data_IF_755414938550
#
_entry.id   IF_755414938550
#
_cell.length_a   1.000
_cell.length_b   1.000
_cell.length_c   1.000
_cell.angle_alpha   90.00
_cell.angle_beta   90.00
_cell.angle_gamma   90.00
#
_symmetry.space_group_name_H-M   'P 1'
#
loop_
_entity.id
_entity.type
_entity.pdbx_description
1 polymer ?
#
# COMPACT_ATOMS: atom_id res chain seq x y z
N UNK A 1 4.55 43.72 -67.35
CA UNK A 1 5.35 44.74 -66.66
C UNK A 1 5.50 43.72 -64.80
N UNK A 2 6.84 43.15 -64.95
CA UNK A 2 7.51 43.90 -64.09
C UNK A 2 7.34 44.19 -62.62
N UNK A 3 8.48 43.87 -61.70
CA UNK A 3 10.04 42.95 -61.58
C UNK A 3 9.75 43.32 -59.86
N UNK A 4 10.22 42.29 -59.61
CA UNK A 4 11.34 42.02 -59.07
C UNK A 4 11.99 42.98 -57.36
N UNK A 5 11.79 42.05 -55.95
CA UNK A 5 13.03 41.91 -55.11
C UNK A 5 12.60 40.44 -55.10
N UNK A 6 13.88 39.63 -54.53
CA UNK A 6 15.29 39.19 -54.47
C UNK A 6 15.11 39.52 -52.31
N UNK A 7 16.06 38.42 -52.28
CA UNK A 7 16.91 37.28 -52.73
C UNK A 7 17.32 36.64 -51.33
N UNK A 8 17.65 35.33 -51.53
CA UNK A 8 18.27 34.71 -50.87
C UNK A 8 17.82 34.11 -49.67
N UNK A 9 17.81 32.61 -49.11
CA UNK A 9 18.63 31.88 -49.48
C UNK A 9 17.79 30.19 -48.85
N UNK A 10 16.99 29.52 -49.98
CA UNK A 10 16.47 27.90 -49.75
C UNK A 10 18.04 27.13 -49.58
N UNK A 11 18.69 26.44 -48.75
CA UNK A 11 19.25 25.68 -48.76
C UNK A 11 19.13 24.55 -47.84
N UNK A 12 18.61 23.68 -49.12
CA UNK A 12 18.12 22.10 -49.16
C UNK A 12 19.26 21.53 -47.66
N UNK A 13 18.59 20.88 -47.16
CA UNK A 13 19.45 19.57 -46.28
C UNK A 13 18.83 18.58 -45.85
N UNK A 14 19.08 17.42 -46.32
CA UNK A 14 18.19 15.97 -46.74
C UNK A 14 17.29 15.54 -45.12
N UNK A 15 16.47 14.56 -45.09
CA UNK A 15 15.67 14.12 -44.53
C UNK A 15 16.95 13.16 -43.69
N UNK A 16 17.41 12.80 -42.62
CA UNK A 16 18.31 11.62 -41.65
C UNK A 16 17.19 11.00 -41.04
N UNK A 17 16.42 9.66 -41.24
CA UNK A 17 15.62 9.30 -40.64
C UNK A 17 16.91 8.84 -39.10
N UNK A 18 16.14 9.09 -37.77
CA UNK A 18 16.78 8.93 -36.53
C UNK A 18 15.71 8.36 -36.23
N UNK A 19 15.77 7.01 -35.89
CA UNK A 19 15.21 6.28 -35.23
C UNK A 19 15.73 6.33 -33.90
N UNK A 20 15.36 7.09 -33.26
CA UNK A 20 15.52 7.35 -31.50
C UNK A 20 14.32 6.93 -30.79
N UNK A 21 14.51 5.80 -30.00
CA UNK A 21 14.02 4.98 -29.15
C UNK A 21 13.66 5.84 -28.15
N UNK A 22 13.22 7.01 -27.79
CA UNK A 22 13.05 7.88 -26.65
C UNK A 22 11.87 7.35 -25.52
N UNK A 23 12.40 6.21 -25.00
CA UNK A 23 12.10 5.75 -23.62
C UNK A 23 12.31 6.84 -22.39
N UNK A 24 11.92 7.11 -21.62
CA UNK A 24 11.85 8.41 -20.37
C UNK A 24 13.37 7.64 -19.82
N UNK A 25 14.07 8.58 -19.39
CA UNK A 25 15.37 8.48 -18.95
C UNK A 25 15.11 8.00 -16.85
N UNK A 26 14.84 7.07 -16.96
CA UNK A 26 14.18 6.75 -15.89
C UNK A 26 15.95 5.87 -15.05
N UNK A 27 16.95 5.75 -15.65
CA UNK A 27 17.91 4.96 -15.55
C UNK A 27 19.20 5.24 -14.97
N UNK A 28 19.06 6.83 -14.53
CA UNK A 28 20.65 7.68 -14.19
C UNK A 28 20.89 7.18 -12.39
N UNK A 29 20.27 6.14 -12.15
CA UNK A 29 20.66 6.17 -10.73
C UNK A 29 20.97 4.22 -10.71
N UNK A 30 22.40 3.96 -10.89
CA UNK A 30 22.72 2.74 -10.97
C UNK A 30 22.29 1.66 -10.18
N UNK A 31 22.01 0.38 -10.25
CA UNK A 31 21.75 -0.65 -9.33
C UNK A 31 22.69 -0.94 -8.18
N UNK A 32 22.26 -0.91 -6.94
CA UNK A 32 23.12 -1.40 -6.47
C UNK A 32 22.51 -3.01 -5.47
N UNK A 33 23.89 -3.82 -5.76
CA UNK A 33 23.70 -4.80 -5.30
C UNK A 33 24.12 -5.16 -4.26
N UNK A 34 23.20 -6.09 -2.91
CA UNK A 34 24.19 -6.53 -1.80
C UNK A 34 24.59 -7.88 -2.37
N UNK A 35 25.37 -8.53 -2.08
CA UNK A 35 26.12 -10.18 -2.02
C UNK A 35 26.09 -10.51 -0.82
N UNK A 36 25.31 -11.32 0.16
CA UNK A 36 25.59 -11.75 1.63
C UNK A 36 26.22 -13.42 1.39
N UNK A 37 27.35 -13.75 1.24
CA UNK A 37 27.79 -15.18 1.12
C UNK A 37 29.46 -15.23 1.89
N UNK A 38 29.39 -16.22 2.28
CA UNK A 38 30.44 -16.42 3.71
C UNK A 38 31.75 -16.81 2.46
N UNK A 39 31.76 -17.60 1.81
CA UNK A 39 32.20 -17.46 0.53
C UNK A 39 33.24 -16.71 0.19
N UNK A 40 34.63 -16.12 -0.32
CA UNK A 40 34.83 -14.85 -1.00
C UNK A 40 34.93 -15.17 -2.87
N UNK A 41 35.10 -16.53 -2.83
CA UNK A 41 35.59 -17.02 -4.32
C UNK A 41 33.99 -16.35 -5.02
N UNK A 42 32.62 -16.88 -4.27
CA UNK A 42 31.44 -16.30 -5.13
C UNK A 42 30.88 -15.57 -5.50
N UNK A 43 31.75 -13.95 -4.66
CA UNK A 43 31.79 -12.89 -4.78
C UNK A 43 32.66 -11.99 -5.92
N UNK A 44 33.62 -13.10 -6.10
CA UNK A 44 34.53 -13.00 -7.05
C UNK A 44 33.98 -13.41 -8.66
N UNK A 45 33.41 -14.56 -8.31
CA UNK A 45 32.62 -15.12 -9.87
C UNK A 45 31.89 -14.11 -9.87
N UNK A 46 30.50 -13.67 -9.23
CA UNK A 46 29.36 -13.03 -9.47
C UNK A 46 30.18 -11.54 -9.74
N UNK A 47 31.01 -10.85 -9.50
CA UNK A 47 31.80 -9.81 -9.60
C UNK A 47 32.15 -9.42 -11.66
N UNK A 48 33.12 -10.97 -11.86
CA UNK A 48 33.38 -11.53 -12.62
C UNK A 48 32.52 -11.45 -14.28
N UNK A 49 30.89 -12.05 -13.61
CA UNK A 49 30.02 -12.31 -14.46
C UNK A 49 29.06 -11.02 -14.40
N UNK A 50 29.03 -9.84 -13.95
CA UNK A 50 28.82 -8.62 -14.25
C UNK A 50 29.72 -7.47 -14.50
N UNK A 51 31.18 -8.22 -14.88
CA UNK A 51 31.55 -7.52 -15.63
C UNK A 51 31.67 -5.83 -16.69
N UNK A 52 30.41 -6.58 -17.43
CA UNK A 52 30.47 -5.84 -18.40
C UNK A 52 29.03 -4.79 -18.53
N UNK A 53 28.25 -4.90 -17.00
CA UNK A 53 27.71 -3.92 -16.69
C UNK A 53 27.21 -3.08 -15.90
N UNK A 54 28.17 -1.93 -16.28
CA UNK A 54 28.49 -0.61 -16.11
C UNK A 54 27.95 -0.16 -14.83
N UNK A 55 26.26 -0.40 -15.24
CA UNK A 55 25.25 0.47 -14.28
C UNK A 55 24.74 -0.34 -13.03
N UNK A 56 25.67 -1.97 -12.92
CA UNK A 56 25.81 -2.20 -11.46
C UNK A 56 27.01 -2.29 -10.58
N UNK A 57 26.32 -1.73 -9.41
CA UNK A 57 27.14 -1.46 -8.77
C UNK A 57 27.13 -3.03 -7.25
N UNK A 58 28.25 -4.03 -7.04
CA UNK A 58 28.22 -4.85 -6.21
C UNK A 58 29.15 -4.55 -5.08
N UNK A 59 28.08 -4.87 -4.20
CA UNK A 59 28.82 -4.63 -2.90
C UNK A 59 28.80 -6.37 -2.01
N UNK A 60 29.72 -7.12 -1.62
CA UNK A 60 29.81 -7.91 -1.09
C UNK A 60 30.40 -7.83 0.20
N UNK A 61 29.32 -8.88 1.35
CA UNK A 61 29.67 -8.63 2.53
C UNK A 61 29.72 -10.19 2.81
N UNK A 62 30.79 -10.88 3.54
CA UNK A 62 31.44 -11.75 3.90
C UNK A 62 30.60 -12.98 5.24
N UNK A 63 30.09 -11.83 6.16
CA UNK A 63 30.20 -11.84 7.47
C UNK A 63 28.30 -11.06 7.52
N UNK A 64 27.33 -12.66 8.02
CA UNK A 64 26.40 -12.22 7.93
C UNK A 64 25.74 -11.38 9.03
N UNK A 65 26.72 -11.31 10.29
CA UNK A 65 26.45 -10.47 11.05
C UNK A 65 26.53 -8.94 10.71
N UNK A 66 26.94 -8.58 9.56
CA UNK A 66 27.62 -7.56 9.40
C UNK A 66 26.37 -6.97 8.18
N UNK A 67 25.68 -7.80 7.87
CA UNK A 67 24.79 -7.48 6.53
C UNK A 67 23.79 -6.53 6.62
N UNK A 68 23.38 -6.01 7.50
CA UNK A 68 21.87 -5.28 8.02
C UNK A 68 22.35 -4.02 7.86
N UNK A 69 23.66 -3.89 8.60
CA UNK A 69 24.49 -2.57 8.59
C UNK A 69 25.15 -2.37 7.35
N UNK A 70 25.70 -3.13 6.48
CA UNK A 70 26.38 -2.90 5.16
C UNK A 70 25.06 -2.39 4.42
N UNK A 71 23.62 -3.02 4.34
CA UNK A 71 22.77 -3.00 3.63
C UNK A 71 21.98 -1.16 3.94
N UNK A 72 21.94 -0.99 5.19
CA UNK A 72 21.91 0.34 5.21
C UNK A 72 22.59 1.49 4.34
N UNK A 73 23.84 1.15 4.39
CA UNK A 73 25.08 1.81 4.29
C UNK A 73 24.82 2.43 2.24
N UNK A 74 24.37 1.12 1.91
CA UNK A 74 25.20 0.70 0.48
C UNK A 74 22.81 0.97 -0.35
N UNK A 75 22.09 0.71 0.59
CA UNK A 75 20.95 0.97 -0.24
C UNK A 75 20.39 -0.06 -1.08
N UNK A 76 20.75 -1.36 -1.24
CA UNK A 76 20.28 -2.08 -2.25
C UNK A 76 18.86 -2.32 -2.92
N UNK A 77 18.92 -1.99 -4.24
CA UNK A 77 18.00 -2.51 -4.87
C UNK A 77 17.63 -3.74 -5.17
N UNK A 78 18.75 -4.73 -5.11
CA UNK A 78 18.52 -6.42 -4.69
C UNK A 78 19.35 -6.44 -4.10
N UNK A 79 18.95 -7.87 -3.21
CA UNK A 79 20.00 -8.59 -2.22
C UNK A 79 19.93 -9.80 -2.90
N UNK A 80 21.16 -10.38 -3.25
CA UNK A 80 21.57 -12.21 -3.00
C UNK A 80 22.22 -12.65 -1.79
N UNK A 81 21.48 -13.59 -1.29
CA UNK A 81 21.74 -14.16 -0.40
C UNK A 81 22.23 -15.54 0.06
N UNK A 82 23.16 -16.13 0.58
CA UNK A 82 23.49 -17.48 0.60
C UNK A 82 22.72 -17.94 1.85
N UNK A 83 22.44 -18.80 1.35
CA UNK A 83 21.58 -19.71 2.59
C UNK A 83 22.26 -20.64 3.84
N UNK A 84 23.76 -21.36 3.12
CA UNK A 84 24.56 -22.52 3.85
C UNK A 84 25.35 -21.60 4.25
N UNK A 85 25.24 -20.90 5.72
CA UNK A 85 26.18 -20.35 6.42
C UNK A 85 26.64 -20.94 7.47
N UNK A 86 28.01 -20.60 7.57
CA UNK A 86 28.18 -21.31 9.16
C UNK A 86 27.72 -20.91 10.93
N UNK A 87 27.79 -19.60 10.37
CA UNK A 87 27.08 -18.77 11.99
C UNK A 87 25.74 -18.74 11.74
N UNK A 88 24.66 -18.56 10.73
CA UNK A 88 23.48 -17.93 10.96
C UNK A 88 22.76 -18.72 9.66
N UNK A 89 21.77 -19.25 10.22
CA UNK A 89 20.41 -19.49 9.43
C UNK A 89 19.96 -18.19 8.40
N UNK A 90 20.45 -19.16 7.16
CA UNK A 90 20.44 -18.27 5.80
C UNK A 90 18.42 -17.49 5.79
N UNK A 91 17.86 -18.54 6.04
CA UNK A 91 16.01 -18.50 6.22
C UNK A 91 15.99 -17.37 7.45
N UNK A 92 16.82 -17.56 8.53
CA UNK A 92 16.53 -16.43 9.80
C UNK A 92 17.00 -15.20 9.29
N UNK A 93 18.22 -14.81 8.60
CA UNK A 93 18.71 -13.76 8.08
C UNK A 93 17.27 -12.68 6.53
N UNK A 94 16.63 -13.95 5.60
CA UNK A 94 15.62 -13.68 5.02
C UNK A 94 14.12 -12.95 6.21
N UNK A 95 14.12 -13.55 7.23
CA UNK A 95 13.13 -12.95 8.10
C UNK A 95 13.46 -11.85 8.95
N UNK A 96 14.67 -11.55 8.81
CA UNK A 96 15.53 -10.67 9.65
C UNK A 96 15.51 -9.31 8.78
N UNK A 97 15.31 -9.37 7.71
CA UNK A 97 15.52 -8.64 5.86
C UNK A 97 14.29 -7.95 6.35
N UNK A 98 12.98 -8.86 5.93
CA UNK A 98 11.69 -8.47 6.28
C UNK A 98 11.24 -8.18 7.30
N UNK A 99 11.71 -7.82 8.50
CA UNK A 99 11.01 -7.49 9.62
C UNK A 99 11.88 -5.93 9.88
N UNK A 100 12.60 -5.60 8.92
CA UNK A 100 13.66 -4.20 9.00
C UNK A 100 12.65 -3.51 8.22
N UNK A 101 12.22 -2.49 8.67
CA UNK A 101 11.57 -1.20 7.56
C UNK A 101 12.15 -0.76 6.18
N UNK A 102 13.32 -0.80 6.59
CA UNK A 102 14.91 -0.03 5.24
C UNK A 102 14.83 -1.37 4.39
N UNK A 103 14.99 -2.41 4.65
CA UNK A 103 14.89 -3.93 3.58
C UNK A 103 13.77 -4.92 3.17
N UNK A 104 12.73 -4.19 4.12
CA UNK A 104 11.34 -5.76 4.16
C UNK A 104 10.88 -5.29 2.61
N UNK A 105 11.38 -4.11 2.13
CA UNK A 105 10.84 -3.83 0.48
C UNK A 105 11.84 -4.11 -0.48
N UNK A 106 12.78 -4.85 -0.10
CA UNK A 106 14.07 -5.01 -1.46
C UNK A 106 13.87 -6.21 -1.32
N UNK A 107 14.20 -6.63 -2.88
CA UNK A 107 13.79 -7.99 -3.25
C UNK A 107 14.85 -9.02 -2.91
N UNK A 108 15.07 -10.19 -2.61
CA UNK A 108 15.98 -11.10 -2.14
C UNK A 108 16.17 -12.00 -3.24
N UNK A 109 16.91 -12.59 -3.32
CA UNK A 109 17.18 -13.42 -4.59
C UNK A 109 18.22 -14.68 -3.75
N UNK A 110 17.33 -15.30 -3.53
CA UNK A 110 18.27 -16.82 -2.36
C UNK A 110 19.18 -17.40 -3.31
N UNK A 111 20.60 -17.88 -3.23
CA UNK A 111 21.53 -18.52 -3.62
C UNK A 111 21.62 -19.77 -2.74
N UNK A 112 21.50 -20.68 -3.59
CA UNK A 112 21.57 -22.22 -2.89
C UNK A 112 22.59 -23.35 -3.87
N UNK A 113 23.48 -24.12 -3.06
CA UNK A 113 24.27 -24.93 -3.69
C UNK A 113 23.80 -25.98 -4.87
N UNK A 114 22.39 -26.39 -4.73
CA UNK A 114 21.44 -27.45 -5.55
C UNK A 114 19.95 -26.89 -5.50
N UNK A 115 19.41 -27.34 -6.73
CA UNK A 115 18.09 -27.27 -7.06
C UNK A 115 17.21 -28.27 -5.70
N UNK A 116 16.81 -27.78 -4.74
CA UNK A 116 15.85 -28.29 -4.08
C UNK A 116 14.58 -28.06 -3.78
N UNK A 117 13.18 -28.53 -4.01
CA UNK A 117 12.03 -28.41 -4.32
C UNK A 117 11.83 -27.98 -2.96
N UNK A 118 11.91 -28.47 -1.26
CA UNK A 118 11.66 -28.08 -0.09
C UNK A 118 12.26 -27.11 0.28
N UNK A 119 13.84 -26.76 -0.49
CA UNK A 119 14.57 -25.47 0.01
C UNK A 119 13.63 -24.20 -0.48
N UNK A 120 13.52 -24.15 -1.40
CA UNK A 120 12.95 -23.54 -2.69
C UNK A 120 11.81 -23.14 -1.86
N UNK A 121 10.90 -23.81 -1.39
CA UNK A 121 9.50 -23.69 -1.32
C UNK A 121 9.39 -22.62 0.55
N UNK A 122 10.49 -23.25 1.22
CA UNK A 122 10.78 -22.77 2.33
C UNK A 122 11.37 -21.02 2.18
N UNK A 123 12.29 -20.86 1.45
CA UNK A 123 12.69 -19.96 0.86
C UNK A 123 11.86 -19.13 0.51
N UNK A 124 10.08 -19.49 -0.10
CA UNK A 124 9.57 -18.73 -0.29
C UNK A 124 8.83 -17.97 0.83
N UNK A 125 8.00 -19.16 1.49
CA UNK A 125 7.65 -18.61 2.76
C UNK A 125 8.24 -18.07 3.88
N UNK A 126 9.74 -18.15 4.00
CA UNK A 126 10.24 -16.88 4.59
C UNK A 126 10.36 -15.75 3.71
N UNK A 127 10.17 -15.16 2.91
CA UNK A 127 9.82 -13.86 1.77
C UNK A 127 11.00 -14.10 1.02
N UNK A 128 11.49 -14.94 0.55
CA UNK A 128 12.44 -14.41 -1.16
C UNK A 128 11.48 -14.30 -1.74
N UNK A 129 11.93 -13.31 -3.01
CA UNK A 129 11.12 -13.24 -3.71
C UNK A 129 11.69 -14.05 -5.31
N UNK A 130 12.90 -14.78 -5.21
CA UNK A 130 13.37 -15.62 -6.11
C UNK A 130 14.47 -16.33 -5.56
N UNK A 131 15.01 -17.54 -6.35
CA UNK A 131 16.13 -18.35 -6.42
C UNK A 131 16.62 -18.84 -6.95
N UNK A 132 18.03 -19.01 -7.00
CA UNK A 132 18.90 -19.30 -8.11
C UNK A 132 19.82 -20.43 -7.53
N UNK A 133 20.44 -21.28 -8.61
CA UNK A 133 21.33 -22.24 -7.79
C UNK A 133 22.80 -21.26 -8.27
N UNK A 134 23.63 -21.49 -7.19
CA UNK A 134 25.06 -20.88 -6.86
C UNK A 134 25.55 -21.04 -8.19
N UNK A 135 26.30 -20.14 -8.68
CA UNK A 135 27.24 -19.97 -10.00
C UNK A 135 26.28 -19.86 -11.06
N UNK A 136 25.55 -19.59 -10.73
CA UNK A 136 24.56 -19.24 -12.43
C UNK A 136 25.32 -18.32 -13.67
N UNK A 137 24.36 -18.89 -14.70
CA UNK A 137 24.64 -18.09 -16.24
C UNK A 137 24.98 -16.41 -15.72
N UNK A 138 25.77 -15.63 -16.28
CA UNK A 138 26.21 -14.41 -16.70
C UNK A 138 24.99 -13.40 -16.67
N UNK A 139 24.15 -14.29 -18.15
CA UNK A 139 23.01 -13.31 -18.60
C UNK A 139 21.77 -14.05 -17.76
N UNK A 140 21.39 -15.09 -17.12
CA UNK A 140 20.39 -15.57 -16.30
C UNK A 140 20.83 -14.51 -14.61
N UNK A 141 21.64 -14.32 -14.50
CA UNK A 141 22.02 -13.26 -12.83
C UNK A 141 21.43 -11.89 -13.89
N UNK A 142 21.95 -11.50 -14.59
CA UNK A 142 21.93 -10.05 -14.78
C UNK A 142 20.48 -9.96 -15.20
N UNK A 143 19.63 -10.67 -15.78
CA UNK A 143 18.54 -10.97 -15.98
C UNK A 143 17.60 -10.50 -14.77
N UNK A 144 17.68 -11.12 -13.70
CA UNK A 144 17.04 -11.69 -12.68
C UNK A 144 17.28 -10.04 -11.53
N UNK A 145 18.77 -9.77 -11.53
CA UNK A 145 19.04 -8.61 -10.71
C UNK A 145 18.52 -7.66 -11.39
N UNK A 146 18.47 -7.21 -12.69
CA UNK A 146 17.88 -6.19 -13.57
C UNK A 146 15.96 -6.01 -13.21
N UNK A 147 15.72 -7.08 -13.70
CA UNK A 147 14.07 -7.73 -13.08
C UNK A 147 13.36 -6.67 -11.87
N UNK A 148 14.45 -7.52 -10.66
CA UNK A 148 13.57 -6.99 -9.48
C UNK A 148 13.87 -5.45 -8.99
N UNK A 149 15.19 -5.28 -9.72
CA UNK A 149 15.80 -4.16 -9.14
C UNK A 149 14.64 -2.93 -9.67
N UNK A 150 14.11 -3.17 -11.07
CA UNK A 150 13.84 -2.04 -11.99
C UNK A 150 12.34 -1.98 -11.09
N UNK A 151 12.07 -3.19 -10.50
CA UNK A 151 10.81 -3.45 -10.28
C UNK A 151 10.24 -2.79 -8.71
N UNK A 152 11.43 -3.06 -8.10
CA UNK A 152 11.40 -1.98 -7.06
C UNK A 152 11.66 -0.81 -7.30
N UNK A 153 12.53 0.26 -7.97
CA UNK A 153 12.70 1.13 -8.25
C UNK A 153 11.50 1.67 -8.89
N UNK A 154 10.82 1.04 -9.69
CA UNK A 154 9.28 1.81 -10.07
C UNK A 154 8.55 1.67 -9.06
N UNK A 155 8.17 0.93 -8.25
CA UNK A 155 7.64 0.76 -7.20
C UNK A 155 7.83 2.05 -6.34
N UNK A 156 9.21 2.25 -5.87
CA UNK A 156 9.54 3.46 -5.31
C UNK A 156 8.93 4.65 -5.49
N UNK A 157 9.19 4.83 -6.62
CA UNK A 157 8.71 5.97 -7.83
C UNK A 157 7.23 6.40 -7.81
N UNK A 158 6.68 5.01 -8.00
CA UNK A 158 5.20 5.56 -7.62
C UNK A 158 4.67 6.23 -6.42
N UNK A 159 5.49 5.15 -5.59
CA UNK A 159 5.01 5.50 -4.15
C UNK A 159 6.01 6.96 -3.63
N UNK A 160 7.01 7.73 -4.13
CA UNK A 160 6.97 8.96 -3.86
C UNK A 160 6.06 9.72 -4.77
N UNK A 161 5.92 9.56 -5.34
CA UNK A 161 5.02 10.33 -6.79
C UNK A 161 3.74 10.64 -5.73
N UNK A 162 3.12 9.30 -5.21
CA UNK A 162 1.76 9.57 -4.67
C UNK A 162 1.83 10.10 -3.07
N UNK A 163 3.13 10.58 -2.99
CA UNK A 163 3.50 10.60 -1.47
C UNK A 163 3.40 12.72 -1.63
N UNK A 164 3.98 12.68 -2.77
CA UNK A 164 4.51 14.03 -3.21
C UNK A 164 3.06 14.50 -3.94
N UNK A 165 2.21 14.29 -4.72
CA UNK A 165 0.62 14.50 -5.17
C UNK A 165 0.21 14.71 -4.09
N UNK A 166 0.28 13.93 -2.74
CA UNK A 166 -0.65 14.23 -2.14
C UNK A 166 -0.38 15.64 -0.95
N UNK A 167 0.87 15.54 -0.68
CA UNK A 167 1.23 16.91 -0.32
C UNK A 167 0.97 17.79 -0.28
N UNK A 168 0.83 17.83 -1.86
CA UNK A 168 0.98 19.89 -2.83
C UNK A 168 -1.18 19.83 -2.75
N UNK A 169 -1.83 18.69 -2.83
CA UNK A 169 -3.11 18.49 -2.88
C UNK A 169 -3.89 18.90 -1.75
N UNK A 170 -2.99 18.48 -0.29
CA UNK A 170 -3.30 18.70 1.00
C UNK A 170 -2.78 20.69 1.31
N UNK A 171 -1.95 21.18 1.17
CA UNK A 171 -1.56 22.50 1.09
C UNK A 171 -2.31 23.38 1.17
N UNK A 172 -2.86 23.96 -0.29
CA UNK A 172 -3.84 24.16 -0.31
C UNK A 172 -5.24 24.41 0.43
N UNK A 173 -5.80 23.00 0.61
CA UNK A 173 -6.83 23.07 1.66
C UNK A 173 -6.79 23.22 2.79
N UNK A 174 -5.58 22.75 3.10
CA UNK A 174 -5.32 23.27 4.47
C UNK A 174 -5.29 24.42 5.02
N UNK A 175 -4.38 25.11 4.19
CA UNK A 175 -4.47 26.97 4.20
C UNK A 175 -5.70 27.49 3.95
N UNK A 176 -6.74 27.64 3.03
CA UNK A 176 -7.80 27.75 2.92
C UNK A 176 -9.24 27.28 4.48
N UNK A 177 -8.71 26.25 5.05
CA UNK A 177 -9.60 25.66 6.05
C UNK A 177 -8.74 27.01 6.97
N UNK A 178 -7.74 26.76 7.55
CA UNK A 178 -6.85 27.49 8.83
C UNK A 178 -7.60 29.10 8.46
N UNK A 179 -7.28 29.64 7.51
CA UNK A 179 -7.90 31.19 7.10
C UNK A 179 -9.38 31.47 7.07
N UNK A 180 -10.14 30.35 7.12
CA UNK A 180 -11.49 30.29 7.65
C UNK A 180 -11.92 29.76 8.72
N UNK A 181 -10.70 29.42 9.98
CA UNK A 181 -10.82 29.23 11.45
C UNK A 181 -10.21 30.26 12.03
N UNK A 182 -9.49 31.48 11.50
CA UNK A 182 -8.83 32.34 11.78
C UNK A 182 -9.88 33.55 11.49
N UNK A 183 -10.67 33.64 10.14
CA UNK A 183 -12.09 34.80 10.57
C UNK A 183 -12.89 33.81 11.82
N UNK A 184 -13.46 32.82 11.49
CA UNK A 184 -14.41 32.76 12.32
C UNK A 184 -14.17 33.35 13.97
N UNK A 185 -12.22 32.63 14.68
CA UNK A 185 -12.20 33.25 15.75
C UNK A 185 -12.66 34.74 16.19
N UNK A 186 -12.07 35.61 14.84
CA UNK A 186 -12.46 37.36 14.76
C UNK A 186 -13.67 37.54 14.53
N UNK A 187 -14.43 37.12 13.82
CA UNK A 187 -16.09 37.75 13.86
C UNK A 187 -17.07 36.83 14.23
N UNK A 188 -16.75 35.84 14.65
CA UNK A 188 -17.72 34.71 15.24
C UNK A 188 -18.41 33.95 13.80
N UNK A 189 -19.77 34.22 14.04
CA UNK A 189 -20.76 33.43 12.89
C UNK A 189 -19.39 33.51 11.36
N UNK A 190 -19.58 32.27 10.81
CA UNK A 190 -19.51 32.58 9.25
C UNK A 190 -20.74 32.77 8.53
N UNK A 191 -20.15 33.15 7.50
CA UNK A 191 -21.35 33.48 5.93
C UNK A 191 -21.27 32.37 5.73
N UNK A 192 -22.65 31.78 4.91
CA UNK A 192 -23.08 30.74 4.43
C UNK A 192 -22.34 30.38 3.20
N UNK A 193 -21.73 31.31 2.39
CA UNK A 193 -21.21 30.74 1.79
C UNK A 193 -19.44 30.88 1.94
N UNK A 194 -18.47 31.07 2.99
CA UNK A 194 -17.76 30.45 3.93
C UNK A 194 -17.77 29.11 4.13
N UNK A 195 -19.03 29.00 4.62
CA UNK A 195 -18.84 27.55 5.43
C UNK A 195 -19.05 26.40 4.33
N UNK A 196 -19.44 26.89 3.27
CA UNK A 196 -19.82 26.38 1.44
C UNK A 196 -18.27 25.74 1.37
N UNK A 197 -17.46 27.12 1.29
CA UNK A 197 -15.78 27.03 0.95
C UNK A 197 -15.33 26.07 1.84
N UNK A 198 -15.40 25.97 3.03
CA UNK A 198 -14.81 25.08 4.36
C UNK A 198 -15.22 23.58 3.43
N UNK A 199 -16.68 23.37 3.65
CA UNK A 199 -17.43 22.36 3.43
C UNK A 199 -16.61 21.33 1.52
N UNK A 200 -16.05 22.43 1.04
CA UNK A 200 -15.34 22.15 -0.38
C UNK A 200 -13.82 21.82 -0.36
N UNK A 201 -13.00 22.82 0.86
CA UNK A 201 -11.76 22.24 1.14
C UNK A 201 -11.88 21.15 1.98
N UNK A 202 -12.16 20.63 2.70
CA UNK A 202 -12.42 19.32 3.64
C UNK A 202 -13.16 18.29 2.38
N UNK A 203 -13.97 18.36 1.42
CA UNK A 203 -13.76 17.17 0.87
C UNK A 203 -12.75 17.06 -0.21
N UNK A 204 -11.99 18.12 -0.61
CA UNK A 204 -11.09 17.87 -1.43
C UNK A 204 -9.70 17.08 -0.82
N UNK A 205 -9.32 17.38 0.57
CA UNK A 205 -8.35 16.62 1.28
C UNK A 205 -9.29 15.55 1.63
N UNK A 206 -10.42 15.12 1.72
CA UNK A 206 -10.81 13.43 2.11
C UNK A 206 -10.74 13.13 0.95
N UNK A 207 -10.89 13.24 -0.47
CA UNK A 207 -10.66 12.80 -1.47
C UNK A 207 -9.37 12.19 -1.76
N UNK A 208 -8.38 13.20 -1.43
CA UNK A 208 -6.68 13.49 -1.68
C UNK A 208 -6.28 12.13 -0.71
N UNK A 209 -6.59 11.64 0.73
CA UNK A 209 -6.71 11.00 1.43
C UNK A 209 -6.74 9.77 0.97
N UNK A 210 -8.46 9.73 0.72
CA UNK A 210 -9.06 8.51 0.28
C UNK A 210 -8.58 7.65 -0.52
N UNK A 211 -7.76 8.47 -1.69
CA UNK A 211 -6.90 8.34 -3.36
C UNK A 211 -6.02 7.69 -2.73
N UNK A 212 -4.68 8.00 -1.85
CA UNK A 212 -3.53 7.96 -1.51
C UNK A 212 -3.44 6.55 -0.62
N UNK A 213 -4.62 6.41 0.09
CA UNK A 213 -5.04 4.96 1.05
C UNK A 213 -5.25 4.15 0.20
N UNK A 214 -6.53 4.33 -0.82
CA UNK A 214 -6.52 2.98 -1.91
C UNK A 214 -5.73 2.75 -2.59
N UNK A 215 -4.74 3.75 -2.92
CA UNK A 215 -3.62 3.39 -3.76
C UNK A 215 -2.58 2.22 -3.27
N UNK A 216 -2.12 2.95 -1.45
CA UNK A 216 -1.24 1.87 -1.28
C UNK A 216 -1.83 0.49 -0.87
N UNK A 217 -3.12 0.88 -0.24
CA UNK A 217 -3.85 -0.59 -0.14
C UNK A 217 -3.54 -1.87 -1.72
N UNK A 218 -4.01 -0.79 -2.16
CA UNK A 218 -3.26 -2.19 -3.95
C UNK A 218 -1.89 -2.30 -4.14
N UNK A 219 -1.21 -1.58 -3.86
CA UNK A 219 0.10 -1.45 -4.60
C UNK A 219 1.16 -1.75 -3.40
N UNK A 220 1.39 -1.71 -2.02
CA UNK A 220 2.11 -2.07 -0.76
C UNK A 220 2.49 -3.72 -0.50
N UNK A 221 3.58 -3.94 -0.69
CA UNK A 221 3.54 -5.35 0.32
C UNK A 221 4.44 -5.36 1.09
N UNK A 222 3.96 -4.35 2.43
CA UNK A 222 4.33 -4.87 3.71
C UNK A 222 4.33 -6.06 3.96
N UNK A 223 5.23 -6.41 5.02
CA UNK A 223 5.38 -7.37 5.81
C UNK A 223 4.10 -7.24 6.91
N UNK A 224 3.19 -8.28 7.02
CA UNK A 224 2.25 -8.50 7.81
C UNK A 224 3.10 -8.84 9.21
N UNK A 225 2.70 -8.53 10.17
CA UNK A 225 2.87 -8.61 11.64
C UNK A 225 1.39 -9.71 12.14
N UNK A 226 1.65 -10.44 13.42
CA UNK A 226 0.37 -10.53 14.19
C UNK A 226 -0.02 -9.80 15.02
N UNK A 227 -1.22 -9.02 14.72
CA UNK A 227 -2.23 -8.20 15.24
C UNK A 227 -3.28 -8.51 16.13
N UNK A 228 -3.41 -7.61 17.18
CA UNK A 228 -5.13 -8.30 17.59
C UNK A 228 -6.12 -7.20 17.04
N UNK A 229 -7.46 -8.05 16.27
CA UNK A 229 -8.53 -7.61 16.01
C UNK A 229 -9.12 -6.76 17.09
N UNK A 230 -9.11 -7.38 18.60
CA UNK A 230 -9.60 -6.63 19.69
C UNK A 230 -9.40 -5.42 19.49
N UNK A 231 -7.69 -4.89 19.94
CA UNK A 231 -7.27 -3.49 19.63
C UNK A 231 -7.79 -2.72 18.88
N UNK A 232 -7.60 -3.63 17.45
CA UNK A 232 -8.46 -2.61 16.42
C UNK A 232 -9.08 -2.35 16.04
N UNK A 233 -10.40 -2.95 16.93
CA UNK A 233 -11.90 -2.64 16.91
C UNK A 233 -11.71 -1.49 18.14
N UNK A 234 -11.58 -1.75 19.00
CA UNK A 234 -11.43 -0.78 20.33
C UNK A 234 -11.04 0.67 19.79
N UNK A 235 -9.82 0.51 19.54
CA UNK A 235 -8.90 1.88 18.12
C UNK A 235 -9.98 2.62 16.95
N UNK A 236 -10.52 2.00 16.04
CA UNK A 236 -11.25 2.34 15.37
C UNK A 236 -12.71 2.94 15.90
N UNK A 237 -13.55 2.48 16.95
CA UNK A 237 -14.28 3.04 17.96
C UNK A 237 -14.08 3.98 18.61
N UNK A 238 -12.78 4.38 18.92
CA UNK A 238 -12.42 5.32 19.68
C UNK A 238 -12.30 6.56 18.50
N UNK A 239 -11.93 6.46 17.38
CA UNK A 239 -11.23 7.43 16.23
C UNK A 239 -12.90 7.53 15.97
N UNK A 240 -13.88 7.78 16.47
CA UNK A 240 -15.10 7.92 15.62
C UNK A 240 -16.23 7.80 16.99
N UNK A 241 -15.68 8.33 18.34
CA UNK A 241 -17.08 8.66 19.31
C UNK A 241 -17.60 10.02 19.22
N UNK A 242 -16.60 10.88 19.05
CA UNK A 242 -16.81 12.63 18.88
C UNK A 242 -18.06 12.49 17.64
N UNK A 243 -17.54 12.00 16.59
CA UNK A 243 -18.76 12.13 15.25
C UNK A 243 -20.10 11.57 15.66
N UNK A 244 -20.00 10.38 15.95
CA UNK A 244 -21.05 9.37 16.66
C UNK A 244 -22.03 10.21 17.62
N UNK A 245 -21.21 10.45 18.87
CA UNK A 245 -21.76 11.34 19.44
C UNK A 245 -22.79 13.03 18.77
N UNK A 246 -22.08 13.71 18.10
CA UNK A 246 -22.20 14.85 16.97
C UNK A 246 -23.32 14.34 16.46
N UNK A 247 -23.68 12.99 15.97
CA UNK A 247 -24.51 12.87 15.18
C UNK A 247 -25.76 12.33 15.88
N UNK A 248 -25.77 12.59 17.26
CA UNK A 248 -26.76 11.92 18.11
C UNK A 248 -26.94 10.14 18.50
N UNK A 249 -26.02 9.50 18.05
CA UNK A 249 -25.52 8.09 17.72
C UNK A 249 -24.57 8.04 18.48
N UNK A 250 -24.57 6.60 18.94
CA UNK A 250 -23.23 5.78 19.80
C UNK A 250 -22.95 4.72 18.79
N UNK A 251 -21.45 4.89 19.04
CA UNK A 251 -20.88 3.50 18.54
C UNK A 251 -20.85 2.06 19.67
N UNK A 252 -21.07 0.72 19.74
CA UNK A 252 -21.42 0.36 20.44
C UNK A 252 -20.88 -1.29 19.99
N UNK A 253 -19.48 -1.26 20.62
CA UNK A 253 -18.71 -2.09 20.93
C UNK A 253 -18.90 -3.56 21.18
N UNK A 254 -18.89 -4.46 20.76
CA UNK A 254 -19.02 -6.24 21.29
C UNK A 254 -17.70 -6.99 20.81
N UNK A 255 -16.50 -7.02 21.46
CA UNK A 255 -15.66 -7.63 21.34
C UNK A 255 -15.57 -8.88 22.09
N UNK A 256 -14.88 -10.07 21.98
CA UNK A 256 -14.57 -10.67 22.95
C UNK A 256 -13.68 -11.07 24.00
N UNK A 257 -13.59 -11.59 25.25
CA UNK A 257 -12.56 -11.52 25.75
C UNK A 257 -11.19 -12.39 25.29
N UNK A 258 -11.45 -13.30 24.16
CA UNK A 258 -10.38 -14.20 23.53
C UNK A 258 -10.11 -13.24 22.76
N UNK A 259 -8.58 -13.92 22.73
CA UNK A 259 -7.28 -13.04 21.71
C UNK A 259 -7.68 -13.43 20.66
N UNK A 260 -8.12 -12.48 19.72
CA UNK A 260 -8.84 -12.42 18.52
C UNK A 260 -7.09 -11.85 17.60
N UNK A 261 -6.62 -12.34 17.50
CA UNK A 261 -5.25 -12.50 16.43
C UNK A 261 -5.19 -13.11 14.62
N UNK A 262 -4.78 -12.01 14.49
CA UNK A 262 -4.65 -12.27 12.30
C UNK A 262 -2.87 -11.65 12.02
N UNK A 263 -2.87 -11.94 10.73
CA UNK A 263 -1.62 -11.93 10.23
C UNK A 263 -1.84 -10.68 9.46
N UNK A 264 -1.83 -9.46 9.81
CA UNK A 264 -1.82 -7.77 8.62
C UNK A 264 -1.25 -7.11 8.92
N UNK A 265 -1.50 -5.93 8.41
CA UNK A 265 -1.38 -4.53 8.86
C UNK A 265 -1.88 -3.80 9.66
N UNK A 266 -1.50 -3.32 10.62
CA UNK A 266 -2.30 -2.66 11.90
C UNK A 266 -3.04 -0.91 11.47
N UNK A 267 -2.24 -0.39 10.88
CA UNK A 267 -3.16 0.98 10.28
C UNK A 267 -4.33 0.60 9.07
N UNK A 268 -4.34 -0.28 8.55
CA UNK A 268 -4.71 -0.50 7.32
C UNK A 268 -5.84 -1.45 7.68
N UNK A 269 -5.83 -2.23 8.30
CA UNK A 269 -7.09 -2.55 9.28
C UNK A 269 -7.98 -1.76 10.43
N UNK A 270 -7.49 -1.06 10.86
CA UNK A 270 -7.97 -0.07 11.85
C UNK A 270 -8.89 0.87 10.96
N UNK A 271 -8.03 1.47 9.95
CA UNK A 271 -8.76 2.05 9.17
C UNK A 271 -9.98 1.83 8.16
N UNK A 272 -9.88 0.14 7.96
CA UNK A 272 -10.98 -0.42 7.26
C UNK A 272 -12.14 -0.59 8.11
N UNK A 273 -12.01 -0.84 9.62
CA UNK A 273 -12.51 -0.82 10.56
C UNK A 273 -13.90 0.43 10.60
N UNK A 274 -12.68 1.53 10.63
CA UNK A 274 -13.13 2.90 10.84
C UNK A 274 -13.73 3.58 9.72
N UNK A 275 -13.68 2.81 8.45
CA UNK A 275 -14.70 3.19 7.34
C UNK A 275 -15.79 2.32 7.36
N UNK A 276 -15.92 1.25 7.88
CA UNK A 276 -17.01 0.35 7.72
C UNK A 276 -18.20 0.75 9.27
N UNK A 277 -17.81 1.83 9.97
CA UNK A 277 -18.30 2.15 10.63
C UNK A 277 -18.64 3.94 10.75
N UNK A 278 -18.17 4.47 10.52
CA UNK A 278 -18.33 5.68 9.50
C UNK A 278 -19.34 5.41 8.39
N UNK A 279 -19.41 4.45 7.78
CA UNK A 279 -20.21 4.04 6.66
C UNK A 279 -22.07 3.94 7.73
N UNK A 280 -21.88 3.18 8.76
CA UNK A 280 -23.01 3.04 9.47
C UNK A 280 -23.50 4.09 9.95
N UNK A 281 -22.53 5.30 10.21
CA UNK A 281 -23.06 6.63 10.75
C UNK A 281 -23.38 7.23 9.83
N UNK A 282 -22.81 7.59 8.20
CA UNK A 282 -23.57 8.10 7.53
C UNK A 282 -24.88 7.68 6.82
N UNK A 283 -24.88 6.35 6.39
CA UNK A 283 -26.19 5.86 5.55
C UNK A 283 -27.34 5.63 6.83
N UNK A 284 -27.10 5.16 7.78
CA UNK A 284 -28.21 4.90 8.55
C UNK A 284 -29.32 5.69 9.35
N UNK A 285 -29.79 5.38 9.94
CA UNK A 285 -30.79 6.74 10.48
C UNK A 285 -30.64 7.45 11.51
N UNK A 286 -30.31 8.46 11.25
CA UNK A 286 -30.07 9.74 12.41
C UNK A 286 -30.72 9.21 13.75
N UNK A 287 -29.66 9.24 14.65
CA UNK A 287 -29.95 9.07 16.18
C UNK A 287 -29.57 7.61 16.66
N UNK A 288 -29.75 6.62 15.45
CA UNK A 288 -29.50 5.20 15.98
C UNK A 288 -28.29 4.48 15.83
N UNK A 289 -27.86 3.84 17.38
CA UNK A 289 -27.02 3.25 17.32
C UNK A 289 -26.11 2.81 16.18
N UNK A 290 -24.56 2.59 16.14
CA UNK A 290 -24.14 2.09 15.36
C UNK A 290 -23.12 0.90 16.16
N UNK A 291 -23.58 -0.44 15.50
CA UNK A 291 -23.10 -1.77 16.08
C UNK A 291 -21.73 -2.46 15.41
N UNK A 292 -20.42 -2.32 16.12
CA UNK A 292 -19.21 -3.08 15.94
C UNK A 292 -19.07 -4.51 16.51
N UNK A 293 -19.16 -5.36 15.90
CA UNK A 293 -19.26 -6.84 16.71
C UNK A 293 -17.67 -7.21 16.15
N UNK A 294 -17.17 -7.94 16.96
CA UNK A 294 -15.90 -8.93 16.39
C UNK A 294 -16.52 -10.45 16.98
N UNK A 295 -16.17 -11.54 15.82
CA UNK A 295 -16.69 -13.04 16.18
C UNK A 295 -16.11 -14.10 15.90
N UNK A 296 -15.88 -14.98 16.23
CA UNK A 296 -15.08 -16.29 15.23
C UNK A 296 -16.14 -17.22 14.62
N UNK A 297 -15.74 -17.18 13.50
CA UNK A 297 -16.48 -18.25 12.69
C UNK A 297 -15.28 -19.10 11.96
N UNK A 298 -15.21 -20.56 11.87
CA UNK A 298 -14.59 -21.44 11.68
C UNK A 298 -13.02 -21.00 10.73
N UNK A 299 -12.46 -20.65 11.55
CA UNK A 299 -10.95 -20.63 11.02
C UNK A 299 -11.00 -19.67 10.59
N UNK A 300 -11.96 -18.39 10.68
CA UNK A 300 -11.78 -16.93 10.48
C UNK A 300 -12.41 -16.25 11.66
N UNK A 301 -12.23 -14.72 11.80
CA UNK A 301 -12.54 -13.73 12.46
C UNK A 301 -13.47 -12.50 11.62
N UNK A 302 -14.42 -12.20 12.02
CA UNK A 302 -15.40 -11.09 11.22
C UNK A 302 -15.01 -10.46 12.31
N UNK A 303 -15.25 -8.98 11.68
CA UNK A 303 -15.64 -7.85 12.03
C UNK A 303 -16.92 -7.29 11.31
N UNK A 304 -18.02 -7.29 12.09
CA UNK A 304 -19.15 -6.99 11.83
C UNK A 304 -19.35 -5.07 11.92
N UNK A 305 -20.17 -4.66 11.29
CA UNK A 305 -20.45 -3.14 10.98
C UNK A 305 -21.98 -3.34 11.07
N UNK A 306 -23.22 -2.73 12.19
CA UNK A 306 -24.48 -3.51 11.69
C UNK A 306 -25.15 -1.65 12.00
N UNK A 307 -25.93 -0.97 11.28
CA UNK A 307 -27.06 -0.26 10.96
C UNK A 307 -28.24 -0.47 10.91
N UNK A 308 -29.20 0.12 11.80
CA UNK A 308 -30.75 0.12 11.27
C UNK A 308 -31.20 0.61 10.01
N UNK A 309 -30.33 1.10 8.89
CA UNK A 309 -30.73 1.43 7.44
C UNK A 309 -31.27 0.09 6.84
N UNK A 310 -31.31 0.46 6.09
CA UNK A 310 -32.58 -0.11 4.34
C UNK A 310 -31.66 -1.22 4.15
N UNK A 311 -29.25 -0.36 4.21
CA UNK A 311 -28.53 -1.43 3.66
C UNK A 311 -28.40 -1.06 2.03
N UNK A 312 -27.92 -1.99 1.61
CA UNK A 312 -27.51 -1.97 -0.38
C UNK A 312 -28.37 -3.60 -0.94
N UNK A 313 -29.14 -2.77 -1.87
CA UNK A 313 -29.55 -3.84 -2.71
C UNK A 313 -28.51 -5.02 -3.94
N UNK A 314 -28.90 -6.06 -2.90
CA UNK A 314 -28.09 -7.93 -3.42
C UNK A 314 -27.16 -6.94 -4.88
N UNK A 315 -28.54 -7.00 -6.10
CA UNK A 315 -27.70 -6.45 -7.68
C UNK A 315 -26.61 -5.25 -7.51
N UNK A 316 -26.60 -4.27 -6.63
CA UNK A 316 -25.99 -2.72 -6.10
C UNK A 316 -24.38 -3.17 -5.29
N UNK A 317 -24.37 -4.37 -4.88
CA UNK A 317 -22.96 -4.72 -3.32
C UNK A 317 -21.96 -5.10 -3.83
N UNK A 318 -21.78 -5.82 -5.29
CA UNK A 318 -20.56 -5.72 -5.69
C UNK A 318 -19.79 -4.30 -6.76
N UNK A 319 -20.90 -3.73 -7.37
CA UNK A 319 -20.85 -2.18 -7.45
C UNK A 319 -20.49 -1.20 -6.60
N UNK A 320 -20.88 -1.12 -5.46
CA UNK A 320 -20.88 -1.03 -4.23
C UNK A 320 -19.22 -0.60 -3.37
N UNK A 321 -18.56 -1.73 -3.85
CA UNK A 321 -17.35 -2.16 -3.74
C UNK A 321 -16.10 -1.22 -4.75
N UNK A 322 -16.56 -0.76 -5.92
CA UNK A 322 -15.80 -0.43 -7.35
C UNK A 322 -15.18 1.25 -6.48
N UNK A 323 -14.35 1.51 -6.90
CA UNK A 323 -13.71 2.80 -6.94
C UNK A 323 -14.45 3.83 -7.12
N UNK A 324 -14.82 4.99 -6.60
CA UNK A 324 -15.54 6.24 -7.05
C UNK A 324 -17.36 5.78 -7.36
N UNK A 325 -18.15 4.67 -6.78
CA UNK A 325 -19.20 4.33 -7.34
C UNK A 325 -19.88 4.77 -5.95
N UNK A 326 -20.80 5.88 -6.10
CA UNK A 326 -22.19 6.10 -5.02
C UNK A 326 -23.01 5.85 -5.23
N UNK A 327 -23.84 5.14 -4.06
CA UNK A 327 -25.47 4.50 -4.83
C UNK A 327 -26.51 5.81 -4.21
N UNK A 328 -26.88 5.70 -5.28
CA UNK A 328 -28.02 7.23 -4.88
C UNK A 328 -28.58 6.21 -3.70
N UNK A 329 -29.16 7.52 -2.56
CA UNK A 329 -30.08 7.13 -1.73
C UNK A 329 -31.44 7.26 -2.17
N UNK A 330 -32.08 6.54 -1.21
CA UNK A 330 -33.51 6.38 -1.64
C UNK A 330 -34.50 7.67 -0.78
N UNK A 331 -33.24 7.85 0.00
CA UNK A 331 -33.81 9.38 0.63
C UNK A 331 -33.08 10.75 0.37
N UNK A 332 -32.75 11.24 -0.43
CA UNK A 332 -33.07 12.44 -0.96
C UNK A 332 -31.94 13.25 -0.76
N UNK A 333 -31.19 13.39 0.26
CA UNK A 333 -30.14 13.92 1.03
C UNK A 333 -28.75 13.69 0.14
N UNK A 334 -28.30 14.32 0.18
CA UNK A 334 -26.81 14.54 -0.70
C UNK A 334 -25.75 13.98 0.10
N UNK A 335 -25.54 12.73 0.73
CA UNK A 335 -25.08 12.13 1.81
C UNK A 335 -23.42 12.11 1.08
N UNK A 336 -22.85 12.88 2.03
CA UNK A 336 -21.12 12.78 1.51
C UNK A 336 -20.32 11.68 1.32
N UNK A 337 -19.91 10.97 0.40
CA UNK A 337 -18.47 10.08 0.23
C UNK A 337 -18.16 10.23 -1.26
N UNK A 338 -17.41 9.87 -1.41
CA UNK A 338 -16.66 10.02 -2.50
C UNK A 338 -16.35 8.26 -2.98
N UNK A 339 -16.73 7.36 -2.87
CA UNK A 339 -17.25 5.41 -3.49
C UNK A 339 -15.73 5.40 -3.08
N UNK A 340 -14.46 6.06 -2.56
CA UNK A 340 -13.29 4.79 -2.30
C UNK A 340 -13.51 4.69 -0.85
N UNK A 341 -14.20 4.84 0.34
CA UNK A 341 -14.42 3.79 1.20
C UNK A 341 -14.49 2.10 1.52
N UNK A 342 -15.72 1.94 0.63
CA UNK A 342 -15.89 0.28 0.69
C UNK A 342 -14.53 -0.55 -0.35
N UNK A 343 -14.29 0.57 -1.74
CA UNK A 343 -13.09 -0.11 -2.35
C UNK A 343 -11.90 -0.17 -1.51
N UNK A 344 -11.39 1.04 -0.31
CA UNK A 344 -10.67 0.92 0.28
C UNK A 344 -10.64 -0.80 1.25
N UNK A 345 -11.91 -1.14 1.90
CA UNK A 345 -12.13 -1.73 2.92
C UNK A 345 -11.90 -3.66 1.94
N UNK A 346 -12.62 -3.18 0.30
CA UNK A 346 -12.30 -4.56 -0.17
C UNK A 346 -10.86 -4.63 -0.38
N UNK A 347 -9.86 -3.54 -0.68
CA UNK A 347 -8.56 -3.74 -1.09
C UNK A 347 -7.66 -4.43 0.18
N UNK A 348 -8.22 -3.89 1.38
CA UNK A 348 -7.71 -4.32 2.53
C UNK A 348 -7.53 -5.68 2.36
N UNK A 349 -9.10 -5.87 2.68
CA UNK A 349 -9.87 -7.63 2.83
C UNK A 349 -8.74 -8.23 1.81
N UNK A 350 -8.94 -8.38 0.86
CA UNK A 350 -7.99 -8.98 -0.42
C UNK A 350 -6.63 -9.14 0.09
N UNK A 351 -5.73 -7.95 0.20
CA UNK A 351 -4.32 -7.97 0.88
C UNK A 351 -4.35 -9.27 1.87
N UNK A 352 -5.35 -9.03 3.07
CA UNK A 352 -5.26 -9.66 3.95
C UNK A 352 -5.63 -11.30 3.48
N UNK A 353 -5.75 -11.62 2.36
CA UNK A 353 -6.36 -13.01 2.14
C UNK A 353 -7.73 -13.20 2.86
N UNK A 354 -8.34 -12.18 2.99
CA UNK A 354 -10.43 -12.16 3.45
C UNK A 354 -10.88 -11.74 2.10
N UNK A 355 -12.19 -11.43 2.80
CA UNK A 355 -13.41 -10.81 2.14
C UNK A 355 -13.78 -10.02 3.14
N UNK A 356 -14.85 -8.96 1.78
CA UNK A 356 -16.06 -7.94 2.92
C UNK A 356 -17.15 -9.17 2.30
N UNK A 357 -18.27 -8.64 3.05
CA UNK A 357 -19.01 -9.62 3.18
C UNK A 357 -20.61 -8.14 3.61
N UNK A 358 -21.48 -8.81 2.88
CA UNK A 358 -22.83 -7.69 3.32
C UNK A 358 -24.11 -8.76 3.37
N UNK A 359 -24.85 -8.28 4.37
CA UNK A 359 -26.27 -9.12 4.68
C UNK A 359 -27.25 -7.87 5.19
N UNK A 360 -28.47 -8.55 4.97
CA UNK A 360 -29.39 -7.94 5.65
C UNK A 360 -29.36 -9.01 7.16
N UNK A 361 -29.67 -8.00 8.33
CA UNK A 361 -29.86 -8.21 9.60
C UNK A 361 -31.07 -8.35 10.00
N UNK A 362 -31.39 -8.69 11.22
CA UNK A 362 -32.63 -8.78 11.95
C UNK A 362 -32.58 -7.32 12.49
N UNK A 363 -32.00 -6.39 12.19
CA UNK A 363 -31.81 -5.21 13.03
C UNK A 363 -31.22 -4.15 11.33
N UNK A 364 -30.79 -4.64 10.39
CA UNK A 364 -31.03 -3.86 9.33
C UNK A 364 -29.86 -4.25 8.38
N UNK A 365 -28.59 -3.63 8.13
CA UNK A 365 -27.80 -3.98 7.67
C UNK A 365 -26.66 -4.11 7.93
N UNK A 366 -25.69 -5.30 7.48
CA UNK A 366 -24.73 -5.25 8.29
C UNK A 366 -23.54 -5.28 6.57
N UNK A 367 -22.33 -4.35 7.12
CA UNK A 367 -21.03 -4.76 6.71
C UNK A 367 -20.00 -5.42 6.95
N UNK A 368 -19.43 -6.40 6.77
CA UNK A 368 -18.68 -7.15 7.71
C UNK A 368 -17.00 -7.73 6.74
N UNK A 369 -15.77 -7.57 7.32
CA UNK A 369 -14.52 -7.57 6.65
C UNK A 369 -14.30 -8.97 7.80
N UNK A 370 -14.28 -10.00 7.04
CA UNK A 370 -14.13 -11.44 7.29
C UNK A 370 -12.33 -11.99 7.06
N UNK A 371 -11.36 -12.29 8.28
CA UNK A 371 -9.75 -12.32 8.47
C UNK A 371 -9.74 -13.85 8.62
N UNK A 372 -8.69 -14.28 7.58
CA UNK A 372 -8.57 -16.02 8.57
C UNK A 372 -7.86 -15.39 9.85
N UNK A 373 -8.43 -16.78 10.59
CA UNK A 373 -7.65 -16.74 12.19
C UNK A 373 -6.36 -17.33 11.77
N UNK A 374 -5.42 -16.46 12.53
CA UNK A 374 -4.37 -17.05 12.67
C UNK A 374 -4.32 -18.37 13.47
N UNK A 375 -3.21 -19.37 12.86
CA UNK A 375 -3.29 -20.47 13.03
C UNK A 375 -2.62 -20.74 14.87
N UNK A 376 -3.16 -21.52 15.67
CA UNK A 376 -2.45 -21.70 17.20
C UNK A 376 -1.25 -23.02 16.51
N UNK A 377 -0.18 -22.23 16.82
CA UNK A 377 1.14 -22.84 16.28
C UNK A 377 1.39 -24.39 17.48
#
# INVERSE_FOLDING_TARGET
MKESIGDSAFETVFMKESSGDNAPDCLESGLSVLLVDDQPFVGEVIRRALRSEHDIDLHVCTDAHRAMTVARDVKPTVILQDLVMPDIDGLDLVRAWRANAGTARVPIIVLSAKEEPIVKREAFIAGANDYLVKLPDAMELTARIRYHSNSYLMSRQRDEALDFLSHDMRSPQTSILALLDVYRTEHGDMPAIMERIAGHARRALALADGFIHLTRAQSERRAHEVVSLNEIVLDAVDQLWEKAAGCGSRVVAHVPDTECVTMGDRMMLTRAVANLIDNGLKYGPSGTDVHCTLSGEDGAWLIGVEDTGAGIAPEQRTAATESFVQLESTHGAARSGFGLGLAFVRATAARHRGQILMRNTARGFMVALRLPAQAER
#
